data_IF_769766980531
#
_entry.id   IF_769766980531
#
_cell.length_a   1.000
_cell.length_b   1.000
_cell.length_c   1.000
_cell.angle_alpha   90.00
_cell.angle_beta   90.00
_cell.angle_gamma   90.00
#
_symmetry.space_group_name_H-M   'P 1'
#
loop_
_entity.id
_entity.type
_entity.pdbx_description
1 polymer ?
#
# COMPACT_ATOMS: atom_id res chain seq x y z
N UNK A 1 -25.02 -6.54 -14.96
CA UNK A 1 -24.18 -7.34 -13.96
C UNK A 1 -22.80 -6.57 -14.14
N UNK A 2 -22.08 -6.85 -12.90
CA UNK A 2 -20.66 -6.40 -13.02
C UNK A 2 -19.86 -8.57 -13.02
N UNK A 3 -19.72 -8.48 -14.02
CA UNK A 3 -18.62 -9.68 -14.37
C UNK A 3 -17.24 -9.73 -13.47
N UNK A 4 -17.18 -10.32 -12.55
CA UNK A 4 -15.43 -10.12 -12.20
C UNK A 4 -14.57 -11.42 -12.54
N UNK A 5 -13.97 -10.61 -13.27
CA UNK A 5 -12.66 -11.73 -13.81
C UNK A 5 -11.84 -11.71 -13.19
N UNK A 6 -11.22 -12.88 -12.44
CA UNK A 6 -9.72 -12.34 -11.65
C UNK A 6 -8.62 -13.08 -12.06
N UNK A 7 -7.65 -12.62 -12.38
CA UNK A 7 -6.35 -13.29 -12.45
C UNK A 7 -5.47 -13.76 -10.87
N UNK A 8 -5.26 -15.06 -10.74
CA UNK A 8 -4.81 -15.07 -9.91
C UNK A 8 -3.42 -16.10 -10.17
N UNK A 9 -2.44 -15.80 -9.30
CA UNK A 9 -0.98 -16.50 -9.62
C UNK A 9 -0.51 -17.37 -8.60
N UNK A 10 0.00 -18.62 -8.57
CA UNK A 10 0.09 -19.18 -7.13
C UNK A 10 1.63 -19.52 -8.02
N UNK A 11 2.20 -19.15 -6.78
CA UNK A 11 4.15 -19.64 -6.59
C UNK A 11 3.72 -21.61 -6.47
N UNK A 12 4.96 -22.09 -7.26
CA UNK A 12 4.61 -23.52 -7.67
C UNK A 12 5.23 -24.11 -6.15
N UNK A 13 4.43 -25.03 -5.61
CA UNK A 13 4.68 -25.67 -4.84
C UNK A 13 3.38 -26.61 -4.13
N UNK A 14 2.50 -27.76 -4.61
CA UNK A 14 1.29 -28.83 -4.39
C UNK A 14 1.22 -28.59 -2.82
N UNK A 15 -0.01 -28.29 -2.80
CA UNK A 15 -1.28 -28.21 -2.03
C UNK A 15 -2.46 -27.80 -2.50
N UNK A 16 -3.51 -28.80 -2.15
CA UNK A 16 -5.07 -28.96 -3.16
C UNK A 16 -5.21 -27.93 -1.69
N UNK A 17 -6.45 -27.18 -1.82
CA UNK A 17 -7.04 -26.27 -1.61
C UNK A 17 -8.65 -27.52 -1.05
N UNK A 18 -8.19 -27.70 0.60
CA UNK A 18 -9.46 -28.43 1.31
C UNK A 18 -10.15 -27.74 2.02
N UNK A 19 -11.61 -27.77 1.80
CA UNK A 19 -13.24 -27.27 2.47
C UNK A 19 -12.29 -27.49 4.27
N UNK A 20 -12.31 -26.54 4.67
CA UNK A 20 -12.39 -26.61 6.48
C UNK A 20 -13.50 -25.00 6.74
N UNK A 21 -14.23 -24.75 7.21
CA UNK A 21 -14.87 -25.23 8.63
C UNK A 21 -14.60 -24.53 10.13
N UNK A 22 -15.87 -23.09 10.18
CA UNK A 22 -16.04 -22.28 11.00
C UNK A 22 -15.31 -22.52 12.30
N UNK A 23 -15.03 -21.62 13.27
CA UNK A 23 -14.16 -21.69 14.24
C UNK A 23 -14.72 -20.09 14.97
N UNK A 24 -15.28 -20.22 16.11
CA UNK A 24 -16.07 -19.11 16.87
C UNK A 24 -14.74 -18.05 17.44
N UNK A 25 -15.42 -16.98 16.82
CA UNK A 25 -15.06 -15.83 17.51
C UNK A 25 -15.81 -14.85 18.79
N UNK A 26 -15.08 -15.45 19.94
CA UNK A 26 -15.97 -14.53 21.19
C UNK A 26 -14.76 -14.56 22.24
N UNK A 27 -13.88 -13.96 22.27
CA UNK A 27 -13.17 -13.59 23.67
C UNK A 27 -11.67 -13.17 24.04
N UNK A 28 -11.45 -12.84 22.62
CA UNK A 28 -10.13 -12.43 22.71
C UNK A 28 -9.81 -10.88 21.95
N UNK A 29 -11.06 -10.25 21.87
CA UNK A 29 -11.13 -8.60 21.70
C UNK A 29 -10.51 -7.83 23.37
N UNK A 30 -10.42 -8.17 24.28
CA UNK A 30 -10.05 -7.17 25.45
C UNK A 30 -8.55 -7.41 25.35
N UNK A 31 -8.10 -8.54 25.62
CA UNK A 31 -6.50 -8.80 25.89
C UNK A 31 -5.75 -7.76 24.60
N UNK A 32 -6.30 -8.04 23.35
CA UNK A 32 -5.73 -7.51 22.11
C UNK A 32 -5.20 -5.95 22.34
N UNK A 33 -6.30 -5.42 22.86
CA UNK A 33 -6.48 -3.57 22.61
C UNK A 33 -5.73 -3.52 24.12
N UNK A 34 -5.46 -3.40 24.94
CA UNK A 34 -4.75 -3.30 26.06
C UNK A 34 -3.20 -3.65 25.77
N UNK A 35 -2.80 -4.49 24.93
CA UNK A 35 -1.79 -5.23 24.50
C UNK A 35 -1.32 -4.15 23.73
N UNK A 36 -2.03 -3.24 22.29
CA UNK A 36 -1.86 -2.55 21.10
C UNK A 36 -1.46 -1.24 21.69
N UNK A 37 -2.48 -0.92 22.80
CA UNK A 37 -1.66 0.61 23.69
C UNK A 37 -0.91 0.31 24.18
N UNK A 38 -0.56 -0.74 24.84
CA UNK A 38 1.01 -0.94 25.18
C UNK A 38 2.43 -0.50 24.45
N UNK A 39 1.85 -1.68 23.29
CA UNK A 39 3.36 -1.10 22.01
C UNK A 39 3.22 0.01 21.55
N UNK A 40 2.06 0.91 21.30
CA UNK A 40 1.97 1.91 20.98
C UNK A 40 2.32 2.91 21.70
N UNK A 41 2.50 2.69 23.51
CA UNK A 41 3.29 4.21 24.13
C UNK A 41 4.59 3.07 24.57
N UNK A 42 5.23 2.27 23.89
CA UNK A 42 6.54 1.62 23.81
C UNK A 42 7.45 1.99 22.54
N UNK A 43 6.19 2.24 21.51
CA UNK A 43 6.93 2.20 20.23
C UNK A 43 6.95 4.27 20.22
N UNK A 44 6.16 5.00 20.79
CA UNK A 44 6.29 6.72 21.24
C UNK A 44 7.71 7.25 22.39
N UNK A 45 7.95 5.77 23.37
CA UNK A 45 8.98 5.81 24.09
C UNK A 45 10.21 5.93 23.57
N UNK A 46 10.43 4.39 22.22
CA UNK A 46 11.25 4.77 21.77
C UNK A 46 11.74 5.82 20.95
N UNK A 47 10.95 6.38 20.14
CA UNK A 47 10.95 7.44 19.35
C UNK A 47 11.56 8.70 19.71
N UNK A 48 11.07 8.90 21.25
CA UNK A 48 11.29 10.46 22.17
C UNK A 48 12.73 9.84 22.22
N UNK A 49 13.36 8.69 22.81
CA UNK A 49 14.78 8.24 22.42
C UNK A 49 15.47 9.15 21.82
N UNK A 50 15.13 8.89 20.41
CA UNK A 50 15.86 8.84 18.78
C UNK A 50 15.39 10.53 18.53
N UNK A 51 14.84 10.95 19.49
CA UNK A 51 14.05 12.71 19.05
C UNK A 51 15.08 13.83 18.26
N UNK A 52 16.11 13.68 18.30
CA UNK A 52 17.01 14.46 17.84
C UNK A 52 17.22 14.09 16.14
N UNK A 53 16.76 12.42 15.84
CA UNK A 53 16.81 12.29 14.46
C UNK A 53 15.88 12.49 13.70
N UNK A 54 14.69 12.93 14.27
CA UNK A 54 13.51 13.85 14.02
C UNK A 54 13.06 15.03 14.13
N UNK A 55 13.97 16.17 14.39
CA UNK A 55 13.53 17.22 14.23
C UNK A 55 14.64 18.14 13.57
N UNK A 56 14.10 19.37 13.04
CA UNK A 56 14.75 20.36 12.05
C UNK A 56 16.35 20.66 12.85
N UNK A 57 16.37 20.60 14.04
CA UNK A 57 17.41 21.31 14.93
C UNK A 57 17.79 20.31 15.68
N UNK A 58 18.80 19.38 15.33
CA UNK A 58 19.08 18.09 16.92
C UNK A 58 19.70 18.95 18.11
N UNK A 59 19.42 18.34 19.37
CA UNK A 59 19.88 19.10 20.60
C UNK A 59 19.25 20.28 21.01
N UNK A 60 18.25 20.81 20.20
CA UNK A 60 17.98 22.14 20.23
C UNK A 60 16.53 22.38 20.37
N UNK A 61 15.72 21.66 19.36
CA UNK A 61 14.33 21.04 19.25
C UNK A 61 13.93 20.54 20.70
N UNK A 62 13.35 21.02 21.38
CA UNK A 62 12.60 19.84 22.59
C UNK A 62 13.00 19.53 23.59
N UNK A 63 14.53 19.97 23.62
CA UNK A 63 15.56 20.26 24.43
C UNK A 63 15.36 20.77 25.85
N UNK A 64 14.30 21.80 26.07
CA UNK A 64 13.86 22.47 27.12
C UNK A 64 12.60 22.35 27.24
N UNK A 65 12.60 22.29 28.92
CA UNK A 65 10.98 21.69 29.59
C UNK A 65 10.19 23.13 29.33
N UNK A 66 8.89 22.50 28.24
CA UNK A 66 8.47 23.86 27.92
C UNK A 66 6.88 22.75 28.18
N UNK A 67 5.45 23.60 27.60
CA UNK A 67 4.65 23.34 27.95
C UNK A 67 3.97 21.97 27.09
N UNK A 68 4.83 21.98 25.95
CA UNK A 68 4.58 20.96 24.37
C UNK A 68 6.04 20.09 24.77
N UNK A 69 6.20 18.76 25.05
CA UNK A 69 7.04 17.87 24.99
C UNK A 69 6.90 17.16 23.88
N UNK A 70 7.70 16.90 23.86
CA UNK A 70 8.33 15.75 22.30
C UNK A 70 6.74 14.93 22.11
N UNK A 71 6.98 14.02 23.28
CA UNK A 71 6.30 13.14 23.24
C UNK A 71 4.73 13.86 23.23
N UNK A 72 4.17 14.95 24.33
CA UNK A 72 2.94 15.90 23.58
C UNK A 72 2.73 15.95 22.36
N UNK A 73 3.92 16.55 21.52
CA UNK A 73 3.57 16.82 20.48
C UNK A 73 2.96 15.41 19.09
N UNK A 74 3.39 14.39 19.46
CA UNK A 74 3.53 13.08 19.21
C UNK A 74 1.86 12.34 19.00
N UNK A 75 1.42 12.55 20.77
CA UNK A 75 0.53 12.31 21.09
C UNK A 75 -0.92 13.38 20.38
N UNK A 76 -0.40 14.53 20.68
CA UNK A 76 -1.78 15.83 19.85
C UNK A 76 -2.02 15.18 18.79
N UNK A 77 -0.66 14.58 17.73
CA UNK A 77 -1.24 14.07 16.38
C UNK A 77 -1.99 13.18 16.60
N UNK A 78 -1.42 12.31 17.05
CA UNK A 78 -2.19 11.17 16.73
C UNK A 78 -3.94 11.02 17.09
N UNK A 79 -3.74 11.91 18.10
CA UNK A 79 -5.59 12.46 18.82
C UNK A 79 -6.28 13.14 17.86
N UNK A 80 -5.70 13.67 16.70
CA UNK A 80 -6.12 14.64 15.84
C UNK A 80 -7.42 13.72 14.91
N UNK A 81 -8.71 14.11 15.56
CA UNK A 81 -9.90 13.83 14.52
C UNK A 81 -10.48 13.83 13.55
N UNK A 82 -9.43 14.43 12.47
CA UNK A 82 -9.84 15.96 11.59
C UNK A 82 -10.98 17.11 11.95
N UNK A 83 -10.77 17.51 13.27
CA UNK A 83 -11.08 18.67 13.50
C UNK A 83 -10.23 19.59 13.44
N UNK A 84 -10.19 21.16 14.02
CA UNK A 84 -9.46 22.35 13.96
C UNK A 84 -8.25 22.21 14.88
N UNK A 85 -7.52 22.87 14.46
CA UNK A 85 -5.48 22.66 15.50
C UNK A 85 -6.15 23.15 16.58
N UNK A 86 -7.16 24.14 16.78
CA UNK A 86 -8.25 24.82 17.87
C UNK A 86 -9.05 23.82 19.13
N UNK A 87 -9.56 22.85 17.94
CA UNK A 87 -10.11 21.37 18.79
C UNK A 87 -9.40 20.48 19.68
N UNK A 88 -8.70 20.45 18.57
CA UNK A 88 -7.32 19.28 19.13
C UNK A 88 -6.81 19.73 20.13
N UNK A 89 -5.97 20.60 20.10
CA UNK A 89 -5.54 20.96 21.23
C UNK A 89 -6.05 21.53 22.30
N UNK A 90 -7.54 22.21 22.52
CA UNK A 90 -8.51 22.26 23.29
C UNK A 90 -8.80 20.72 24.34
N UNK A 91 -8.95 19.65 23.41
CA UNK A 91 -9.33 18.61 23.78
C UNK A 91 -7.87 17.71 24.34
N UNK A 92 -7.03 17.94 23.80
CA UNK A 92 -5.66 16.96 24.42
C UNK A 92 -4.90 17.66 25.71
N UNK A 93 -4.85 18.89 25.74
CA UNK A 93 -4.70 19.65 26.81
C UNK A 93 -5.59 19.56 27.76
N UNK A 94 -6.70 19.70 27.98
CA UNK A 94 -7.78 20.42 28.95
C UNK A 94 -7.88 19.85 30.10
N UNK A 95 -6.85 18.86 30.68
CA UNK A 95 -6.85 18.39 32.24
C UNK A 95 -5.77 18.73 32.48
N UNK A 96 -5.11 19.42 31.94
CA UNK A 96 -3.78 20.43 32.66
C UNK A 96 -4.41 21.74 33.02
N UNK A 97 -3.71 21.98 34.17
CA UNK A 97 -3.78 23.50 34.95
C UNK A 97 -4.20 24.65 33.56
N UNK A 98 -5.02 25.17 33.60
CA UNK A 98 -5.07 26.61 32.31
C UNK A 98 -3.63 27.32 32.36
N UNK A 99 -3.01 27.74 33.31
CA UNK A 99 -1.72 28.56 33.20
C UNK A 99 -0.51 27.13 32.34
N UNK A 100 -1.10 25.82 32.25
CA UNK A 100 -0.19 24.82 31.22
C UNK A 100 -0.77 24.47 30.34
N UNK A 101 -1.89 24.85 29.75
CA UNK A 101 -2.21 24.95 28.45
C UNK A 101 -1.87 25.79 27.46
N UNK A 102 -1.04 25.04 26.24
CA UNK A 102 -0.76 26.01 25.17
C UNK A 102 -1.21 26.69 24.61
N UNK A 103 -0.73 27.77 23.81
CA UNK A 103 -1.31 28.69 22.76
C UNK A 103 -1.37 27.86 22.01
N UNK A 104 -2.27 28.35 20.53
CA UNK A 104 -2.11 27.26 19.03
C UNK A 104 -1.16 27.77 18.31
N UNK A 105 -0.66 29.37 18.76
CA UNK A 105 0.73 29.60 18.15
C UNK A 105 2.09 28.85 18.33
N UNK A 106 1.64 28.12 19.71
CA UNK A 106 3.11 27.58 20.70
C UNK A 106 2.54 26.11 19.99
N UNK A 107 1.58 25.57 19.92
CA UNK A 107 1.33 24.28 19.17
C UNK A 107 1.91 24.12 17.51
N UNK A 108 1.76 25.43 16.78
CA UNK A 108 1.94 25.40 15.58
C UNK A 108 3.54 25.30 15.11
N UNK A 109 4.41 26.04 16.16
CA UNK A 109 5.52 26.71 16.14
C UNK A 109 6.39 24.99 16.61
N UNK A 110 6.20 24.21 17.50
CA UNK A 110 6.60 23.13 17.88
C UNK A 110 5.97 21.95 17.13
N UNK A 111 4.84 21.98 16.14
CA UNK A 111 4.54 21.37 14.67
C UNK A 111 5.88 21.06 13.58
N UNK A 112 6.19 22.54 13.45
CA UNK A 112 6.44 22.59 12.45
C UNK A 112 8.02 22.28 12.76
N UNK A 113 8.48 22.33 14.04
CA UNK A 113 9.76 21.17 14.33
C UNK A 113 9.84 19.83 13.91
N UNK A 114 9.10 18.98 14.05
CA UNK A 114 8.87 17.85 13.91
C UNK A 114 9.38 17.91 12.50
N UNK A 115 10.12 16.73 12.00
CA UNK A 115 10.08 15.76 10.63
C UNK A 115 9.00 14.86 10.36
N UNK A 116 8.37 14.97 8.74
CA UNK A 116 7.46 13.63 8.86
C UNK A 116 7.72 12.59 8.90
N UNK A 117 8.86 11.94 8.84
CA UNK A 117 10.11 10.89 9.43
C UNK A 117 9.55 10.21 10.70
N UNK A 118 9.05 10.85 11.72
CA UNK A 118 8.85 10.43 13.21
C UNK A 118 7.61 9.81 13.05
N UNK A 119 6.48 10.00 12.26
CA UNK A 119 5.41 9.72 11.86
C UNK A 119 5.36 8.26 11.32
N UNK A 120 6.47 8.37 10.33
CA UNK A 120 6.92 7.58 9.36
C UNK A 120 7.57 6.07 9.99
N UNK A 121 8.40 6.88 10.95
CA UNK A 121 9.04 6.16 11.90
C UNK A 121 8.65 5.12 13.18
N UNK A 122 7.40 6.09 13.55
CA UNK A 122 6.32 5.32 14.53
C UNK A 122 5.38 4.14 13.65
N UNK A 123 5.15 4.65 13.14
CA UNK A 123 4.46 3.60 12.10
C UNK A 123 4.94 2.25 11.68
N UNK A 124 6.49 2.31 11.31
CA UNK A 124 6.52 0.93 11.04
C UNK A 124 7.35 0.34 12.29
N UNK A 125 7.20 1.20 12.90
CA UNK A 125 8.23 0.17 14.98
C UNK A 125 6.40 0.21 15.38
N UNK A 126 5.82 0.84 15.12
CA UNK A 126 4.47 0.07 15.74
C UNK A 126 3.99 -1.34 14.86
N UNK A 127 3.32 -1.16 14.26
CA UNK A 127 2.41 -2.22 13.28
C UNK A 127 3.58 -3.35 13.57
N UNK A 128 5.03 -3.07 12.84
CA UNK A 128 5.81 -4.45 13.34
C UNK A 128 5.83 -5.31 14.47
N UNK A 129 5.61 -4.58 15.74
CA UNK A 129 5.27 -5.58 17.22
C UNK A 129 3.98 -5.78 17.31
N UNK A 130 2.93 -5.26 16.55
CA UNK A 130 1.90 -6.13 16.25
C UNK A 130 1.69 -7.20 16.15
N UNK A 131 1.38 -8.21 16.66
CA UNK A 131 1.46 -9.59 16.40
C UNK A 131 0.57 -10.47 15.09
N UNK A 132 1.05 -10.98 13.99
CA UNK A 132 0.37 -11.82 13.22
C UNK A 132 -0.32 -13.23 13.61
N UNK A 133 -1.53 -13.36 14.25
CA UNK A 133 -2.17 -14.58 14.90
C UNK A 133 -2.79 -15.27 13.59
N UNK A 134 -3.32 -14.44 12.93
CA UNK A 134 -4.77 -14.86 12.16
C UNK A 134 -3.90 -14.95 10.52
N UNK A 135 -4.42 -16.17 10.08
CA UNK A 135 -4.18 -16.75 8.87
C UNK A 135 -5.64 -16.84 7.93
N UNK A 136 -5.38 -16.76 7.01
CA UNK A 136 -6.41 -17.62 5.93
C UNK A 136 -6.01 -18.79 5.35
N UNK A 137 -6.69 -20.23 5.93
CA UNK A 137 -5.90 -21.32 5.79
C UNK A 137 -3.87 -21.13 5.70
N UNK A 138 -3.69 -20.74 6.64
CA UNK A 138 -2.02 -20.60 6.52
C UNK A 138 -1.52 -19.36 5.81
N UNK A 139 -2.22 -18.70 5.65
CA UNK A 139 -1.69 -17.68 4.33
C UNK A 139 -2.14 -16.36 5.36
N UNK A 140 -1.36 -15.18 5.05
CA UNK A 140 -1.73 -13.65 5.03
C UNK A 140 -1.95 -13.62 3.94
N UNK A 141 -3.25 -12.74 4.40
CA UNK A 141 -4.07 -11.97 3.53
C UNK A 141 -3.40 -10.59 3.74
N UNK A 142 -2.89 -10.36 2.61
CA UNK A 142 -2.74 -8.25 2.18
C UNK A 142 -3.26 -7.77 1.27
N UNK A 143 -4.49 -7.32 1.03
CA UNK A 143 -5.09 -6.10 0.55
C UNK A 143 -4.34 -4.67 0.07
N UNK A 144 -3.90 -4.68 -0.68
CA UNK A 144 -3.21 -2.96 -1.98
C UNK A 144 -4.78 -2.31 -2.50
N UNK A 145 -4.51 -1.13 -1.66
CA UNK A 145 -5.65 -0.04 -2.04
C UNK A 145 -4.77 1.15 -2.24
N UNK A 146 -5.25 2.17 -2.52
CA UNK A 146 -4.89 3.27 -2.53
C UNK A 146 -6.01 4.66 -1.80
N UNK A 147 -6.01 5.74 -1.87
CA UNK A 147 -6.74 6.73 -1.32
C UNK A 147 -5.88 8.49 -1.36
N UNK A 148 -6.90 9.28 -2.38
CA UNK A 148 -6.43 10.51 -2.12
C UNK A 148 -6.55 11.28 -0.70
N UNK A 149 -5.90 12.22 -0.36
CA UNK A 149 -5.79 12.91 0.38
C UNK A 149 -5.97 13.87 0.40
N UNK A 150 -6.74 14.98 0.83
CA UNK A 150 -6.96 16.41 0.38
C UNK A 150 -5.68 17.04 1.13
N UNK A 151 -4.97 17.97 0.76
CA UNK A 151 -4.23 18.62 1.44
C UNK A 151 -4.29 20.79 1.39
N UNK A 152 -3.90 21.37 1.90
CA UNK A 152 -4.13 22.58 1.46
C UNK A 152 -3.77 23.23 0.23
N UNK A 153 -4.48 23.88 -0.01
CA UNK A 153 -3.92 24.34 -1.59
C UNK A 153 -3.25 25.39 -1.75
N UNK A 154 -2.19 24.68 -2.13
CA UNK A 154 -1.09 25.35 -2.99
C UNK A 154 -0.86 25.48 -4.28
N UNK A 155 -0.86 26.54 -5.23
CA UNK A 155 -1.02 26.02 -6.76
C UNK A 155 0.49 26.18 -7.34
N UNK A 156 0.92 26.52 -6.11
CA UNK A 156 2.98 26.56 -7.23
C UNK A 156 3.82 25.22 -6.96
N UNK A 157 2.61 23.83 -6.28
CA UNK A 157 2.86 22.78 -5.69
C UNK A 157 2.70 21.76 -6.94
N UNK A 158 2.90 21.80 -8.30
CA UNK A 158 2.20 21.40 -9.60
C UNK A 158 2.29 19.93 -9.32
N UNK A 159 3.35 19.15 -8.20
CA UNK A 159 3.52 17.77 -8.36
C UNK A 159 1.98 16.80 -7.43
N UNK A 160 1.29 17.96 -6.57
CA UNK A 160 0.22 17.56 -5.62
C UNK A 160 -0.93 18.23 -6.54
N UNK A 161 -0.77 19.63 -7.37
CA UNK A 161 -1.81 20.29 -7.85
C UNK A 161 -2.25 19.35 -8.50
N UNK A 162 -4.12 19.07 -8.84
CA UNK A 162 -4.86 18.22 -9.61
C UNK A 162 -5.93 19.72 -9.47
N UNK A 163 -5.33 20.03 -11.27
CA UNK A 163 -5.93 20.76 -12.46
C UNK A 163 -7.25 20.40 -11.88
N UNK A 164 -8.47 21.52 -12.00
CA UNK A 164 -9.96 21.38 -12.25
C UNK A 164 -10.29 21.81 -13.67
N UNK A 165 -11.33 21.07 -14.05
CA UNK A 165 -12.09 21.10 -15.76
C UNK A 165 -13.08 22.54 -15.21
N UNK A 166 -13.32 23.43 -15.95
CA UNK A 166 -14.08 24.40 -16.10
C UNK A 166 -14.26 25.61 -15.38
N UNK A 167 -12.47 25.57 -15.71
CA UNK A 167 -12.14 27.10 -15.14
C UNK A 167 -12.67 27.17 -12.98
N UNK A 168 -12.57 26.36 -12.71
CA UNK A 168 -12.76 26.04 -11.78
C UNK A 168 -11.21 25.86 -10.19
N UNK A 169 -11.25 26.48 -9.03
CA UNK A 169 -9.95 25.70 -8.77
C UNK A 169 -9.53 24.51 -8.35
N UNK A 170 -8.08 24.24 -8.78
CA UNK A 170 -7.70 23.11 -8.85
C UNK A 170 -7.78 22.31 -7.27
N UNK A 171 -7.43 21.58 -6.95
CA UNK A 171 -7.23 20.84 -5.30
C UNK A 171 -5.66 20.26 -5.08
N UNK A 172 -4.66 20.15 -4.39
CA UNK A 172 -4.00 19.56 -3.90
C UNK A 172 -3.98 18.43 -3.34
N UNK A 173 -3.80 17.47 -3.81
CA UNK A 173 -3.79 15.87 -2.83
C UNK A 173 -2.38 15.22 -2.96
N UNK A 174 -2.49 14.22 -2.23
CA UNK A 174 -1.21 13.50 -1.78
C UNK A 174 -2.10 12.07 -2.21
N UNK A 175 -1.55 10.76 -2.69
CA UNK A 175 -2.14 9.79 -2.82
C UNK A 175 -1.29 9.00 -1.92
N UNK A 176 -2.27 8.10 -1.15
CA UNK A 176 -1.65 6.81 -0.05
C UNK A 176 -1.83 6.06 -0.08
N UNK A 177 -0.97 5.20 -0.61
CA UNK A 177 -1.16 3.77 -1.05
C UNK A 177 -0.94 2.72 0.37
N UNK A 178 -1.44 1.51 0.73
CA UNK A 178 -1.53 0.82 1.33
C UNK A 178 -1.74 -0.75 1.59
N UNK A 179 -0.77 -1.49 1.97
CA UNK A 179 -1.23 -2.60 2.17
C UNK A 179 -1.91 -3.30 4.16
N UNK A 180 -2.79 -3.46 3.87
CA UNK A 180 -3.35 -3.93 5.04
C UNK A 180 -3.34 -5.44 5.22
N UNK A 181 -3.47 -5.82 6.10
CA UNK A 181 -3.80 -7.80 6.35
C UNK A 181 -5.04 -7.85 6.97
N UNK A 182 -5.90 -8.45 6.16
CA UNK A 182 -6.97 -8.30 6.25
C UNK A 182 -7.17 -9.63 7.63
N UNK A 183 -6.54 -10.45 7.68
CA UNK A 183 -6.89 -11.49 9.00
C UNK A 183 -6.64 -10.59 10.39
N UNK A 184 -5.51 -10.09 10.25
CA UNK A 184 -4.92 -9.19 11.86
C UNK A 184 -5.74 -7.31 11.68
N UNK A 185 -5.85 -7.47 10.81
CA UNK A 185 -7.07 -5.77 10.80
C UNK A 185 -5.52 -4.53 11.20
N UNK A 186 -4.35 -4.62 10.53
CA UNK A 186 -3.55 -3.79 10.78
C UNK A 186 -3.09 -3.43 9.14
N UNK A 187 -2.64 -2.21 9.54
CA UNK A 187 -1.87 -1.63 8.01
C UNK A 187 -0.39 -2.42 8.22
N UNK A 188 0.34 -2.90 7.41
CA UNK A 188 1.61 -3.41 7.10
C UNK A 188 2.70 -2.67 6.31
N UNK A 189 2.34 -1.98 5.73
CA UNK A 189 3.27 -0.61 4.67
C UNK A 189 2.16 -0.03 4.31
N UNK A 190 3.03 1.05 4.31
CA UNK A 190 2.79 2.36 3.50
C UNK A 190 3.34 3.66 2.49
N UNK A 191 3.06 3.72 1.69
CA UNK A 191 3.59 4.94 0.79
C UNK A 191 2.72 6.52 0.53
N UNK A 192 3.17 7.49 0.96
CA UNK A 192 2.79 8.39 0.42
C UNK A 192 3.04 9.30 -0.74
N UNK A 193 2.72 9.64 -1.86
CA UNK A 193 3.35 10.34 -3.02
C UNK A 193 2.33 11.18 -3.02
N UNK A 194 2.76 12.38 -4.22
CA UNK A 194 2.02 13.39 -4.47
C UNK A 194 1.28 13.01 -5.71
N UNK A 195 0.15 13.31 -5.67
CA UNK A 195 -1.18 13.02 -6.64
C UNK A 195 -0.30 13.36 -8.29
N UNK A 196 -0.01 13.83 -8.56
CA UNK A 196 0.52 13.84 -10.38
C UNK A 196 1.61 12.58 -10.85
N UNK A 197 2.73 12.75 -10.01
CA UNK A 197 3.41 11.90 -9.77
C UNK A 197 3.51 10.38 -9.11
N UNK A 198 2.25 9.98 -8.28
CA UNK A 198 2.19 9.15 -8.00
C UNK A 198 2.03 8.58 -9.10
N UNK A 199 2.55 6.51 -8.53
CA UNK A 199 1.90 5.27 -9.34
C UNK A 199 2.16 4.22 -8.60
N UNK A 200 0.57 3.47 -8.62
CA UNK A 200 0.22 2.56 -8.11
C UNK A 200 0.77 1.30 -7.98
N UNK A 201 1.06 1.05 -9.44
CA UNK A 201 1.82 -0.47 -9.48
C UNK A 201 3.07 0.09 -9.16
N UNK A 202 4.26 1.24 -9.30
CA UNK A 202 5.33 1.19 -8.34
C UNK A 202 5.21 1.35 -7.47
N UNK A 203 3.79 1.95 -6.76
CA UNK A 203 4.37 1.47 -5.25
C UNK A 203 4.09 0.34 -4.27
N UNK A 204 2.70 -0.62 -4.72
CA UNK A 204 3.21 -1.81 -4.89
C UNK A 204 3.94 -2.75 -5.20
N UNK A 205 4.48 -2.26 -5.99
CA UNK A 205 6.30 -3.49 -6.18
C UNK A 205 7.23 -3.11 -5.14
N UNK A 206 7.27 -1.56 -4.76
CA UNK A 206 7.87 -1.13 -3.81
C UNK A 206 7.74 -1.75 -2.17
N UNK A 207 6.35 -1.89 -1.91
CA UNK A 207 5.70 -2.66 -0.82
C UNK A 207 5.78 -4.18 -0.65
N UNK A 208 6.25 -4.39 -1.73
CA UNK A 208 6.44 -6.27 -1.89
C UNK A 208 7.76 -6.21 -1.45
N UNK A 209 8.41 -5.52 -1.71
CA UNK A 209 9.93 -5.71 -0.97
C UNK A 209 10.22 -6.05 0.74
N UNK A 210 8.95 -5.51 1.20
CA UNK A 210 9.26 -5.44 2.70
C UNK A 210 8.55 -6.50 3.08
N UNK A 211 7.84 -7.06 2.38
CA UNK A 211 7.26 -8.54 2.67
C UNK A 211 8.16 -9.60 3.58
N UNK A 212 8.31 -10.39 4.59
CA UNK A 212 8.90 -11.41 5.17
C UNK A 212 9.05 -12.68 4.88
N UNK A 213 7.80 -13.06 4.47
CA UNK A 213 7.04 -14.44 4.68
C UNK A 213 6.35 -14.55 3.57
N UNK A 214 7.00 -14.46 1.84
CA UNK A 214 6.67 -14.45 0.73
C UNK A 214 5.63 -15.94 0.25
N UNK A 215 6.28 -17.12 0.94
CA UNK A 215 5.42 -18.50 0.41
C UNK A 215 4.37 -18.07 0.89
N UNK A 216 3.98 -17.71 2.22
CA UNK A 216 2.54 -17.66 2.65
C UNK A 216 1.77 -16.40 3.23
N UNK A 217 1.73 -15.48 1.68
CA UNK A 217 1.26 -14.31 1.19
C UNK A 217 0.51 -14.59 0.45
N UNK A 218 -0.90 -13.99 0.44
CA UNK A 218 -1.64 -13.79 -0.80
C UNK A 218 -1.80 -12.13 -1.09
N UNK A 219 -1.46 -11.51 -2.32
CA UNK A 219 -2.11 -10.19 -2.57
C UNK A 219 -3.00 -9.90 -3.05
N UNK A 220 -4.26 -9.24 -2.51
CA UNK A 220 -4.92 -8.95 -3.06
C UNK A 220 -5.12 -7.37 -3.80
N UNK A 221 -5.46 -7.60 -4.49
CA UNK A 221 -6.02 -6.02 -5.50
C UNK A 221 -6.75 -5.77 -6.64
N UNK A 222 -7.14 -4.53 -6.88
CA UNK A 222 -7.85 -4.00 -7.73
C UNK A 222 -7.56 -4.07 -9.32
N UNK A 223 -8.75 -3.99 -10.27
CA UNK A 223 -8.32 -3.83 -11.28
C UNK A 223 -7.30 -2.71 -11.72
N UNK A 224 -7.24 -1.59 -10.75
CA UNK A 224 -6.10 -0.63 -11.19
C UNK A 224 -4.27 -1.38 -11.50
N UNK A 225 -4.61 -2.24 -10.93
CA UNK A 225 -2.93 -3.08 -10.12
C UNK A 225 -2.70 -4.23 -11.27
N UNK A 226 -4.11 -4.13 -12.48
CA UNK A 226 -3.72 -5.27 -13.90
C UNK A 226 -2.44 -4.58 -14.61
N UNK A 227 -1.39 -5.52 -14.23
CA UNK A 227 -0.18 -5.09 -14.87
C UNK A 227 0.65 -6.25 -15.33
N UNK A 228 1.66 -6.46 -16.24
CA UNK A 228 2.03 -7.23 -16.34
C UNK A 228 3.66 -6.89 -15.61
N UNK A 229 3.80 -6.03 -15.64
CA UNK A 229 4.87 -5.55 -14.44
C UNK A 229 4.40 -5.64 -13.15
N UNK A 230 3.74 -5.70 -12.07
CA UNK A 230 3.46 -6.00 -10.98
C UNK A 230 3.08 -7.54 -10.43
N UNK A 231 2.38 -8.25 -11.96
CA UNK A 231 2.28 -9.77 -11.75
C UNK A 231 3.84 -10.57 -11.85
N UNK A 232 4.52 -9.92 -12.35
CA UNK A 232 5.54 -10.49 -12.45
C UNK A 232 6.91 -10.25 -11.47
N UNK A 233 6.37 -8.87 -10.88
CA UNK A 233 7.31 -8.59 -9.68
C UNK A 233 6.90 -9.72 -8.23
N UNK A 234 5.19 -9.82 -8.78
CA UNK A 234 4.58 -10.67 -7.27
C UNK A 234 5.41 -11.68 -7.54
N UNK A 235 5.60 -12.69 -8.45
CA UNK A 235 5.67 -13.89 -8.74
C UNK A 235 7.36 -14.29 -8.59
N UNK A 236 7.84 -13.40 -8.85
CA UNK A 236 9.71 -13.12 -9.09
C UNK A 236 10.01 -13.48 -7.24
N UNK A 237 8.85 -12.82 -6.44
CA UNK A 237 9.24 -13.04 -5.01
C UNK A 237 8.69 -13.45 -4.12
N UNK A 238 7.67 -15.19 -5.12
CA UNK A 238 7.37 -16.46 -4.49
C UNK A 238 6.08 -16.05 -4.18
N UNK A 239 5.42 -14.84 -4.14
CA UNK A 239 4.40 -14.19 -3.55
C UNK A 239 3.07 -15.03 -4.76
N UNK A 240 2.00 -15.19 -3.75
CA UNK A 240 0.45 -15.55 -4.68
C UNK A 240 -0.15 -14.50 -4.40
N UNK A 241 -1.02 -14.23 -5.23
CA UNK A 241 -2.38 -13.05 -5.76
C UNK A 241 -3.53 -13.22 -6.28
N UNK A 242 -4.12 -12.42 -5.81
CA UNK A 242 -5.63 -12.52 -6.16
C UNK A 242 -6.01 -10.74 -7.17
N UNK A 243 -5.72 -10.89 -8.22
CA UNK A 243 -6.53 -9.28 -8.40
C UNK A 243 -7.24 -9.29 -9.53
N UNK A 244 -8.49 -8.40 -9.11
CA UNK A 244 -9.24 -7.99 -10.53
C UNK A 244 -8.84 -7.67 -11.66
N UNK A 245 -9.29 -8.51 -12.76
CA UNK A 245 -8.58 -7.70 -14.00
C UNK A 245 -10.38 -7.21 -14.80
N UNK A 246 -9.89 -6.53 -15.75
CA UNK A 246 -10.60 -5.64 -17.01
C UNK A 246 -11.69 -6.58 -17.15
N UNK A 247 -13.17 -7.05 -17.56
CA UNK A 247 -13.54 -7.12 -18.51
C UNK A 247 -12.96 -8.16 -19.60
N UNK A 248 -13.31 -9.17 -19.88
CA UNK A 248 -12.75 -10.33 -20.79
C UNK A 248 -13.12 -9.48 -22.65
N UNK A 249 -14.29 -9.07 -22.82
CA UNK A 249 -14.58 -8.29 -23.90
C UNK A 249 -13.75 -6.77 -23.69
N UNK A 250 -13.34 -6.43 -23.07
CA UNK A 250 -12.63 -4.66 -22.95
C UNK A 250 -11.25 -4.60 -23.42
N UNK A 251 -11.09 -3.70 -24.61
CA UNK A 251 -10.04 -3.64 -25.26
C UNK A 251 -8.78 -3.16 -24.29
N UNK A 252 -7.50 -3.58 -24.12
CA UNK A 252 -6.68 -2.73 -23.33
C UNK A 252 -6.81 -3.89 -21.93
N UNK A 253 -7.40 -4.47 -21.19
CA UNK A 253 -7.36 -5.47 -20.61
C UNK A 253 -6.15 -6.32 -20.73
N UNK A 254 -5.47 -7.36 -19.61
CA UNK A 254 -4.73 -8.00 -19.86
C UNK A 254 -5.82 -9.39 -20.43
N UNK A 255 -7.22 -9.62 -19.78
CA UNK A 255 -7.47 -10.63 -20.07
C UNK A 255 -8.31 -10.73 -21.53
N UNK A 256 -8.25 -9.80 -22.22
CA UNK A 256 -8.85 -8.80 -23.76
C UNK A 256 -7.83 -9.99 -24.41
N UNK A 257 -6.66 -10.09 -24.03
CA UNK A 257 -5.54 -10.40 -25.31
C UNK A 257 -5.11 -12.11 -25.09
N UNK A 258 -6.06 -12.76 -24.23
CA UNK A 258 -6.05 -14.22 -24.39
C UNK A 258 -7.35 -14.98 -25.26
N UNK A 259 -8.34 -14.56 -25.58
CA UNK A 259 -9.54 -14.70 -26.12
C UNK A 259 -10.57 -15.74 -25.64
N UNK A 260 -10.64 -15.12 -24.04
CA UNK A 260 -11.23 -16.19 -23.34
C UNK A 260 -12.84 -16.36 -23.27
N UNK A 261 -13.54 -17.11 -23.48
CA UNK A 261 -15.03 -17.10 -23.54
C UNK A 261 -15.72 -16.63 -22.66
N UNK A 262 -16.49 -15.88 -22.80
CA UNK A 262 -17.39 -14.96 -22.77
C UNK A 262 -18.43 -16.49 -21.41
N UNK A 263 -18.00 -16.39 -20.65
CA UNK A 263 -18.77 -17.71 -20.08
C UNK A 263 -18.00 -17.99 -18.48
N UNK A 264 -18.52 -18.47 -17.41
CA UNK A 264 -18.35 -18.90 -16.14
C UNK A 264 -16.58 -19.68 -16.79
N UNK A 265 -15.71 -19.59 -16.23
CA UNK A 265 -14.25 -20.34 -16.80
C UNK A 265 -13.55 -20.06 -15.36
N UNK A 266 -12.15 -21.29 -15.68
CA UNK A 266 -11.57 -21.62 -14.64
C UNK A 266 -10.14 -22.16 -15.62
N UNK A 267 -9.34 -20.95 -16.13
CA UNK A 267 -8.37 -22.09 -17.16
C UNK A 267 -6.67 -21.40 -16.52
N UNK A 268 -5.75 -22.36 -16.65
CA UNK A 268 -4.25 -22.24 -16.59
C UNK A 268 -3.84 -21.40 -17.72
N UNK A 269 -3.17 -20.51 -17.52
CA UNK A 269 -1.94 -19.74 -17.80
C UNK A 269 -0.74 -19.83 -18.27
N UNK A 270 -0.10 -20.19 -19.37
CA UNK A 270 1.69 -19.81 -19.69
C UNK A 270 1.73 -18.71 -21.00
N UNK A 271 2.27 -17.73 -20.98
CA UNK A 271 2.53 -16.66 -21.56
C UNK A 271 3.46 -16.18 -21.15
N UNK A 272 4.47 -15.53 -22.53
CA UNK A 272 5.44 -14.60 -22.20
C UNK A 272 5.26 -13.10 -22.61
N UNK A 273 5.43 -11.84 -21.39
CA UNK A 273 5.74 -10.92 -21.97
C UNK A 273 7.20 -10.37 -23.17
N UNK A 274 6.58 -9.61 -24.14
CA UNK A 274 7.56 -9.62 -25.00
C UNK A 274 7.90 -8.29 -25.53
N UNK A 275 9.35 -7.42 -25.91
CA UNK A 275 9.25 -6.63 -26.29
C UNK A 275 9.43 -6.56 -28.24
N UNK A 276 9.81 -8.04 -28.52
CA UNK A 276 9.61 -8.18 -30.08
C UNK A 276 8.23 -8.26 -30.68
N UNK A 277 7.87 -7.38 -32.12
CA UNK A 277 7.27 -7.36 -32.44
C UNK A 277 6.98 -8.56 -33.52
N UNK A 278 8.02 -9.48 -33.73
CA UNK A 278 8.24 -10.81 -34.30
C UNK A 278 7.23 -11.83 -33.23
N UNK A 279 8.06 -12.39 -32.27
CA UNK A 279 7.20 -13.05 -31.53
C UNK A 279 5.69 -12.56 -31.40
N UNK A 280 5.26 -11.64 -31.33
CA UNK A 280 4.26 -11.57 -30.83
C UNK A 280 3.31 -11.31 -32.31
N UNK A 281 3.44 -11.44 -33.10
CA UNK A 281 3.00 -10.89 -34.49
C UNK A 281 2.41 -12.72 -35.20
N UNK A 282 3.90 -13.59 -34.36
CA UNK A 282 3.76 -15.21 -35.34
C UNK A 282 2.59 -15.62 -33.65
N UNK A 283 2.75 -15.78 -32.63
CA UNK A 283 1.84 -16.19 -31.51
C UNK A 283 1.35 -14.99 -31.17
N UNK A 284 -0.03 -14.37 -30.91
CA UNK A 284 -0.11 -13.71 -30.51
C UNK A 284 -0.95 -14.07 -29.10
N UNK A 285 -1.71 -14.97 -28.95
CA UNK A 285 -1.91 -16.03 -27.72
C UNK A 285 -0.52 -15.78 -26.76
N UNK A 286 0.33 -16.59 -27.10
CA UNK A 286 1.44 -16.80 -26.51
C UNK A 286 2.33 -15.73 -26.28
N UNK A 287 2.59 -14.67 -26.89
CA UNK A 287 3.32 -13.76 -26.58
C UNK A 287 2.81 -12.32 -26.91
N UNK A 288 2.84 -11.93 -25.33
CA UNK A 288 1.75 -10.78 -25.33
C UNK A 288 3.21 -9.16 -25.16
N UNK A 289 2.77 -8.48 -26.18
CA UNK A 289 3.63 -7.79 -26.54
C UNK A 289 3.00 -6.31 -25.51
N UNK A 290 4.20 -5.54 -25.09
CA UNK A 290 4.60 -4.44 -24.30
C UNK A 290 4.40 -3.42 -24.97
N UNK A 291 4.15 -2.36 -24.37
CA UNK A 291 4.22 -0.76 -24.88
C UNK A 291 5.59 -0.42 -25.07
N UNK A 292 6.56 0.21 -25.82
CA UNK A 292 7.84 0.63 -25.40
C UNK A 292 7.97 1.47 -24.20
N UNK A 293 6.83 2.27 -23.77
CA UNK A 293 6.93 3.14 -22.95
C UNK A 293 6.04 2.68 -21.53
N UNK A 294 6.16 1.04 -21.46
CA UNK A 294 5.68 0.46 -20.53
C UNK A 294 6.70 0.00 -19.68
N UNK A 295 6.80 -0.03 -18.13
CA UNK A 295 7.56 0.32 -17.42
C UNK A 295 7.60 -1.53 -17.24
N UNK A 296 8.77 -2.28 -17.43
CA UNK A 296 8.85 -3.89 -17.47
C UNK A 296 10.29 -4.09 -16.84
N UNK A 297 10.61 -3.75 -15.71
CA UNK A 297 11.86 -4.22 -15.37
C UNK A 297 12.60 -5.20 -15.57
N UNK A 298 12.28 -6.41 -15.74
CA UNK A 298 12.73 -7.73 -16.08
C UNK A 298 12.80 -8.04 -17.90
N UNK A 299 12.69 -7.14 -18.80
CA UNK A 299 12.65 -6.49 -20.18
C UNK A 299 13.39 -4.83 -20.24
N UNK A 300 14.05 -3.85 -19.59
CA UNK A 300 14.67 -3.23 -19.61
C UNK A 300 15.83 -3.51 -20.42
N UNK A 301 16.36 -2.84 -21.15
CA UNK A 301 17.70 -2.64 -21.34
C UNK A 301 19.00 -2.97 -21.30
N UNK A 302 18.91 -3.43 -19.66
CA UNK A 302 20.27 -3.77 -19.13
C UNK A 302 20.01 -5.04 -18.88
N UNK A 303 18.66 -5.83 -18.59
CA UNK A 303 18.13 -7.06 -18.61
C UNK A 303 18.30 -7.86 -20.19
N UNK A 304 17.55 -6.90 -20.98
CA UNK A 304 17.96 -7.45 -22.60
C UNK A 304 19.71 -7.87 -22.74
N UNK A 305 20.58 -6.95 -22.43
CA UNK A 305 22.05 -7.00 -22.84
C UNK A 305 22.44 -7.78 -21.79
N UNK A 306 21.94 -8.08 -20.65
CA UNK A 306 22.74 -9.43 -19.59
C UNK A 306 22.60 -11.04 -20.39
N UNK A 307 20.95 -10.76 -20.57
CA UNK A 307 20.42 -11.86 -20.72
C UNK A 307 20.64 -12.55 -22.74
N UNK A 308 19.99 -11.65 -23.29
CA UNK A 308 19.51 -11.62 -24.51
C UNK A 308 18.70 -12.17 -25.15
N UNK A 309 17.73 -11.58 -24.14
CA UNK A 309 16.22 -12.38 -24.09
C UNK A 309 15.07 -10.76 -24.27
N UNK A 310 14.20 -11.14 -25.54
CA UNK A 310 13.20 -9.63 -25.77
C UNK A 310 12.16 -10.26 -25.05
N UNK A 311 12.04 -11.71 -23.89
CA UNK A 311 10.66 -12.01 -23.78
C UNK A 311 10.99 -12.64 -22.16
N UNK A 312 10.10 -12.54 -21.43
CA UNK A 312 9.51 -12.58 -20.00
C UNK A 312 8.80 -13.70 -19.81
N UNK A 313 8.99 -14.88 -19.40
CA UNK A 313 8.07 -15.55 -19.28
C UNK A 313 7.07 -15.52 -17.77
N UNK A 314 5.86 -15.80 -17.58
CA UNK A 314 4.86 -15.88 -16.75
C UNK A 314 4.17 -16.79 -16.93
N UNK A 315 4.55 -18.01 -15.47
CA UNK A 315 3.75 -19.10 -15.26
C UNK A 315 2.77 -19.43 -14.26
N UNK A 316 1.96 -20.55 -13.83
CA UNK A 316 1.67 -20.32 -12.80
C UNK A 316 0.38 -19.32 -12.70
N UNK A 317 -0.40 -18.66 -14.22
CA UNK A 317 -1.32 -17.95 -13.85
C UNK A 317 -2.68 -18.54 -14.21
N UNK A 318 -3.50 -18.17 -13.72
CA UNK A 318 -4.91 -18.85 -14.19
C UNK A 318 -5.93 -17.64 -14.28
N UNK A 319 -6.93 -17.85 -14.90
CA UNK A 319 -8.45 -16.90 -14.96
C UNK A 319 -9.35 -17.65 -14.31
N UNK A 320 -10.10 -16.57 -13.21
CA UNK A 320 -11.53 -17.05 -13.21
C UNK A 320 -12.29 -16.13 -13.59
N UNK A 321 -13.22 -16.66 -13.95
CA UNK A 321 -14.96 -15.97 -14.57
C UNK A 321 -15.42 -16.62 -13.38
N UNK A 322 -16.62 -16.11 -12.63
CA UNK A 322 -17.92 -16.83 -12.23
C UNK A 322 -19.03 -15.74 -12.75
N UNK A 323 -20.33 -15.99 -12.70
CA UNK A 323 -21.64 -15.30 -12.68
C UNK A 323 -22.05 -15.41 -11.39
N UNK A 324 -22.46 -14.33 -11.00
CA UNK A 324 -23.40 -14.58 -9.85
C UNK A 324 -24.76 -14.11 -10.14
#
# INVERSE_FOLDING_TARGET
MCEFVFFVGFCDKGSAFGKSGNSRGGSLMNSTFASSYELLLFAISELELQKDSFVLRPGVDFSRKRKISFRDMILSLLTMQGGSLSTTSHDFFQHRLPADIPSLSALHQQRAKLLPDAMRYLFYHFTQRLPTVQTYDGFQLLACDGSDLNISYDPDDWESCKPSGNGKRGSNQLHLHALYDLCNKKYTDIRIEKTMVSNESRALVQMLENIKSPAKTIILADRGYETYHVFAHIMAKGLAFVICTKDISRKGGIAYGFRLPDRELDKDLEFFVTRSTVHSKRDPVRYKKISPRSVFDFLDLEKIRETGSLSYEIKNGAFFAGYR
#
